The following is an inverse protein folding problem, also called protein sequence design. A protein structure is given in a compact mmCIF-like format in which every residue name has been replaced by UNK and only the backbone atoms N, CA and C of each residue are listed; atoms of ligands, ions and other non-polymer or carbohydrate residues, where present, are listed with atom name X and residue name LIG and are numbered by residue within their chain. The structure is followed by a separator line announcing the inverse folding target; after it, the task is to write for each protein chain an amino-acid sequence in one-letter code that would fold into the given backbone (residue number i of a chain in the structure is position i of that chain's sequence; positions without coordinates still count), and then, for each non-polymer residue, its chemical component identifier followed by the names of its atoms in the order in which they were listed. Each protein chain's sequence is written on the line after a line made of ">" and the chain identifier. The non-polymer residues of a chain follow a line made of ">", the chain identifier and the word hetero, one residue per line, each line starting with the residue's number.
data_IF_388943993261
#
_entry.id   IF_388943993261
#
_cell.length_a   1.000
_cell.length_b   1.000
_cell.length_c   1.000
_cell.angle_alpha   90.00
_cell.angle_beta   90.00
_cell.angle_gamma   90.00
#
_symmetry.space_group_name_H-M   'P 1'
#
loop_
_entity.id
_entity.type
_entity.pdbx_description
1 polymer ?
#
# COMPACT_ATOMS: atom_id res chain seq x y z
N UNK A 1 -23.16 29.24 2.25
CA UNK A 1 -24.34 28.50 3.15
C UNK A 1 -25.72 28.83 3.24
N UNK A 2 -26.03 29.93 3.30
CA UNK A 2 -27.45 30.53 3.83
C UNK A 2 -28.53 29.97 2.69
N UNK A 3 -28.17 30.05 1.19
CA UNK A 3 -28.76 29.26 0.03
C UNK A 3 -28.88 27.87 0.24
N UNK A 4 -28.16 27.21 0.45
CA UNK A 4 -27.79 25.84 0.36
C UNK A 4 -28.65 25.29 1.27
N UNK A 5 -28.57 25.64 2.77
CA UNK A 5 -29.33 25.60 3.87
C UNK A 5 -30.90 25.78 3.66
N UNK A 6 -31.32 27.10 3.12
CA UNK A 6 -32.61 27.15 2.87
C UNK A 6 -33.80 26.70 1.65
N UNK A 7 -32.64 26.25 0.44
CA UNK A 7 -33.03 25.40 -0.65
C UNK A 7 -33.02 24.06 -0.21
N UNK A 8 -32.28 23.36 0.63
CA UNK A 8 -32.25 22.28 1.44
C UNK A 8 -33.73 22.21 2.15
N UNK A 9 -34.54 23.15 2.91
CA UNK A 9 -35.62 23.19 3.80
C UNK A 9 -36.93 23.65 2.76
N UNK A 10 -36.56 23.51 1.59
CA UNK A 10 -37.69 23.63 1.08
C UNK A 10 -38.05 22.64 0.42
N UNK A 11 -36.78 22.14 -0.49
CA UNK A 11 -37.23 21.32 -1.30
C UNK A 11 -36.31 19.64 -0.83
N UNK A 12 -35.65 20.05 -0.67
CA UNK A 12 -34.70 18.37 0.50
C UNK A 12 -35.37 17.77 1.49
N UNK A 13 -35.82 18.52 2.37
CA UNK A 13 -36.76 18.31 3.21
C UNK A 13 -37.96 17.31 2.80
N UNK A 14 -38.76 18.14 1.63
CA UNK A 14 -40.03 17.07 0.77
C UNK A 14 -39.64 16.23 0.28
N UNK A 15 -38.26 16.01 -0.46
CA UNK A 15 -37.28 14.86 -0.95
C UNK A 15 -37.49 13.76 0.48
N UNK A 16 -36.92 13.93 1.75
CA UNK A 16 -36.75 13.38 2.58
C UNK A 16 -37.92 12.71 3.19
N UNK A 17 -39.09 13.83 3.31
CA UNK A 17 -40.53 13.04 3.31
C UNK A 17 -41.18 12.10 2.68
N UNK A 18 -40.99 12.57 1.11
CA UNK A 18 -41.08 11.28 0.25
C UNK A 18 -40.71 9.90 0.60
N UNK A 19 -39.09 9.81 0.92
CA UNK A 19 -38.60 8.83 1.20
C UNK A 19 -39.23 8.25 2.62
N UNK A 20 -39.29 9.06 3.44
CA UNK A 20 -39.54 8.49 4.68
C UNK A 20 -41.16 8.04 4.11
N UNK A 21 -42.17 8.61 3.75
CA UNK A 21 -43.34 7.91 3.13
C UNK A 21 -43.51 6.96 2.32
N UNK A 22 -42.36 6.48 1.58
CA UNK A 22 -42.25 5.39 1.09
C UNK A 22 -41.82 4.03 1.52
N UNK A 23 -41.14 4.44 2.40
CA UNK A 23 -40.60 2.98 3.46
C UNK A 23 -41.66 3.00 4.74
N UNK A 24 -42.35 3.74 4.91
CA UNK A 24 -43.84 3.95 6.03
C UNK A 24 -44.75 2.76 4.95
N UNK A 25 -44.70 2.72 3.67
CA UNK A 25 -45.57 1.90 3.14
C UNK A 25 -45.30 0.52 2.93
N UNK A 26 -44.10 0.32 2.87
CA UNK A 26 -43.03 -0.97 2.99
C UNK A 26 -41.82 -0.81 3.82
N UNK A 27 -41.90 -0.95 5.18
CA UNK A 27 -40.91 -1.47 5.90
C UNK A 27 -39.96 -2.30 5.84
N UNK A 28 -39.79 -3.14 4.45
CA UNK A 28 -38.62 -4.47 4.48
C UNK A 28 -37.72 -3.66 3.25
N UNK A 29 -37.97 -2.07 2.99
CA UNK A 29 -36.86 -1.24 1.98
C UNK A 29 -35.97 -0.50 2.68
N UNK A 30 -35.39 -0.30 4.16
CA UNK A 30 -34.43 -0.37 4.99
C UNK A 30 -33.89 0.45 3.84
N UNK A 31 -33.26 -0.62 2.99
CA UNK A 31 -32.06 0.14 2.63
C UNK A 31 -32.03 0.99 1.13
N UNK A 32 -33.34 1.11 0.41
CA UNK A 32 -34.01 1.79 -0.23
C UNK A 32 -34.02 3.49 0.83
N UNK A 33 -34.50 3.11 1.72
CA UNK A 33 -34.71 4.61 2.99
C UNK A 33 -32.99 5.18 2.81
N UNK A 34 -32.28 4.30 3.34
CA UNK A 34 -30.94 4.57 3.42
C UNK A 34 -30.39 5.33 2.41
N UNK A 35 -30.83 4.65 1.33
CA UNK A 35 -29.90 5.31 0.70
C UNK A 35 -30.34 6.71 0.14
N UNK A 36 -31.85 6.70 0.04
CA UNK A 36 -32.47 7.90 -0.26
C UNK A 36 -32.06 9.05 0.48
N UNK A 37 -32.07 9.06 2.00
CA UNK A 37 -31.39 10.12 2.91
C UNK A 37 -30.12 10.30 2.72
N UNK A 38 -28.83 9.30 2.67
CA UNK A 38 -28.06 9.47 2.49
C UNK A 38 -27.31 10.82 1.14
N UNK A 39 -28.59 10.24 -0.29
CA UNK A 39 -28.37 10.78 -1.17
C UNK A 39 -28.22 12.47 -1.14
N UNK A 40 -30.11 12.44 -0.22
CA UNK A 40 -30.09 13.74 0.37
C UNK A 40 -29.13 14.97 0.80
N UNK A 41 -28.73 14.07 2.06
CA UNK A 41 -27.31 14.40 2.52
C UNK A 41 -25.77 15.06 2.15
N UNK A 42 -26.03 14.31 1.17
CA UNK A 42 -24.36 14.16 0.68
C UNK A 42 -24.89 15.38 -0.33
N UNK A 43 -25.74 15.65 -1.26
CA UNK A 43 -26.52 16.45 -2.06
C UNK A 43 -26.31 18.35 -1.31
N UNK A 44 -26.90 17.99 0.23
CA UNK A 44 -26.85 19.51 0.95
C UNK A 44 -25.25 19.71 1.09
N UNK A 45 -24.54 18.56 1.90
CA UNK A 45 -23.17 18.95 1.73
C UNK A 45 -22.04 19.23 0.40
N UNK A 46 -22.53 18.90 -0.93
CA UNK A 46 -22.02 19.04 -1.66
C UNK A 46 -21.89 20.35 -2.69
N UNK A 47 -23.32 20.88 -1.96
CA UNK A 47 -24.53 22.20 -2.52
C UNK A 47 -23.68 23.62 -1.55
N UNK A 48 -23.60 22.82 -0.38
CA UNK A 48 -22.74 24.04 0.91
C UNK A 48 -21.38 24.38 0.38
N UNK A 49 -20.69 23.07 -0.08
CA UNK A 49 -19.05 23.41 -0.23
C UNK A 49 -19.22 24.43 -1.43
N UNK A 50 -19.76 23.64 -2.34
CA UNK A 50 -20.17 24.79 -3.92
C UNK A 50 -20.51 26.29 -3.78
N UNK A 51 -21.00 26.41 -2.48
CA UNK A 51 -21.43 28.02 -2.32
C UNK A 51 -20.65 28.65 -1.47
N UNK A 52 -19.98 27.83 -0.55
CA UNK A 52 -18.46 28.23 -0.06
C UNK A 52 -17.02 28.75 -1.44
N UNK A 53 -16.99 27.85 -1.96
CA UNK A 53 -16.31 28.22 -3.16
C UNK A 53 -16.65 29.41 -3.80
N UNK A 54 -17.73 29.25 -4.34
CA UNK A 54 -18.44 30.73 -5.12
C UNK A 54 -18.29 31.37 -4.32
N UNK A 55 -18.23 32.07 -3.05
CA UNK A 55 -18.29 32.97 -2.45
C UNK A 55 -16.75 33.95 -1.99
N UNK A 56 -16.04 32.95 -2.24
CA UNK A 56 -14.39 33.34 -2.00
C UNK A 56 -14.08 33.79 -3.91
N UNK A 57 -14.87 33.34 -4.55
CA UNK A 57 -14.97 33.65 -6.02
C UNK A 57 -15.65 34.93 -6.19
N UNK A 58 -16.76 34.93 -5.53
CA UNK A 58 -17.14 36.91 -5.74
C UNK A 58 -16.29 37.65 -4.76
N UNK A 59 -15.40 36.96 -4.10
CA UNK A 59 -15.01 38.40 -3.47
C UNK A 59 -13.46 38.79 -4.04
N UNK A 60 -12.76 37.98 -4.70
CA UNK A 60 -11.96 37.93 -5.46
C UNK A 60 -12.57 38.49 -6.76
N UNK A 61 -13.94 39.07 -6.78
CA UNK A 61 -14.13 39.59 -8.35
C UNK A 61 -14.35 41.20 -7.45
N UNK A 62 -14.95 41.23 -6.32
CA UNK A 62 -15.53 42.41 -5.97
C UNK A 62 -14.35 43.16 -5.59
N UNK A 63 -13.49 42.80 -5.17
CA UNK A 63 -11.79 43.33 -4.24
C UNK A 63 -10.89 43.11 -5.27
N UNK A 64 -11.02 44.24 -5.95
CA UNK A 64 -9.66 44.38 -6.64
C UNK A 64 -8.20 44.90 -6.38
N UNK A 65 -7.95 44.92 -4.97
CA UNK A 65 -7.14 44.99 -3.84
C UNK A 65 -6.45 43.25 -4.14
N UNK A 66 -7.21 42.65 -4.07
CA UNK A 66 -6.85 41.32 -3.99
C UNK A 66 -6.52 40.63 -4.90
N UNK A 67 -6.74 40.97 -5.85
CA UNK A 67 -6.08 40.83 -7.98
C UNK A 67 -5.56 41.34 -8.41
N UNK A 68 -4.67 42.44 -7.83
CA UNK A 68 -4.11 43.20 -8.43
C UNK A 68 -2.74 42.67 -9.44
N UNK A 69 -3.65 43.46 -10.92
CA UNK A 69 -2.98 43.15 -11.95
C UNK A 69 -3.53 42.01 -12.91
N UNK A 70 -4.86 41.72 -12.23
CA UNK A 70 -5.60 40.78 -13.32
C UNK A 70 -6.84 41.45 -13.13
N UNK A 71 -7.82 40.89 -14.83
CA UNK A 71 -8.78 41.66 -14.80
C UNK A 71 -9.97 40.00 -15.42
N UNK A 72 -11.32 40.41 -14.87
CA UNK A 72 -12.00 39.74 -15.60
C UNK A 72 -12.30 39.17 -16.60
N UNK A 73 -12.54 38.19 -17.37
CA UNK A 73 -12.70 37.71 -18.56
C UNK A 73 -13.57 36.99 -18.59
N UNK A 74 -14.10 36.26 -17.90
CA UNK A 74 -15.87 35.38 -18.27
C UNK A 74 -15.53 34.44 -16.51
N UNK A 75 -16.99 34.00 -15.88
CA UNK A 75 -17.46 32.91 -15.56
C UNK A 75 -17.90 31.63 -16.20
N UNK A 76 -17.14 30.45 -15.63
CA UNK A 76 -17.30 29.20 -16.17
C UNK A 76 -17.73 28.12 -15.10
N UNK A 77 -18.53 27.31 -15.42
CA UNK A 77 -18.50 26.02 -14.38
C UNK A 77 -17.57 25.21 -14.49
N UNK A 78 -17.53 24.47 -13.23
CA UNK A 78 -16.37 23.49 -13.69
C UNK A 78 -17.08 22.25 -12.12
N UNK A 79 -16.72 21.17 -12.15
CA UNK A 79 -17.09 20.39 -11.52
C UNK A 79 -16.03 19.22 -10.89
N UNK A 80 -15.86 19.03 -9.63
CA UNK A 80 -14.78 18.03 -8.71
C UNK A 80 -15.47 17.28 -8.31
N UNK A 81 -14.68 15.90 -8.56
CA UNK A 81 -15.49 14.70 -7.41
C UNK A 81 -14.25 15.02 -6.00
N UNK A 82 -15.77 15.01 -5.05
CA UNK A 82 -14.95 15.23 -3.67
C UNK A 82 -15.12 13.40 -3.23
N UNK A 83 -14.76 12.74 -1.91
CA UNK A 83 -15.21 11.91 -1.07
C UNK A 83 -16.58 11.93 -0.91
N UNK A 84 -17.41 12.93 -0.63
CA UNK A 84 -18.80 13.17 -0.56
C UNK A 84 -19.43 12.77 -2.11
N UNK A 85 -19.00 13.86 -2.80
CA UNK A 85 -20.08 13.87 -4.56
C UNK A 85 -19.56 14.73 -5.02
N UNK A 86 -19.87 15.00 -6.28
CA UNK A 86 -19.33 15.72 -7.05
C UNK A 86 -20.37 17.09 -6.67
N UNK A 87 -18.89 17.92 -6.86
CA UNK A 87 -19.04 19.32 -6.34
C UNK A 87 -19.06 20.49 -7.55
N UNK A 88 -20.08 20.83 -8.41
CA UNK A 88 -20.30 21.73 -9.44
C UNK A 88 -20.51 23.14 -9.10
N UNK A 89 -19.42 24.09 -9.34
CA UNK A 89 -19.48 25.28 -8.94
C UNK A 89 -18.76 26.59 -10.21
N UNK A 90 -19.21 27.62 -10.02
CA UNK A 90 -18.57 28.66 -10.65
C UNK A 90 -17.46 28.89 -10.18
N UNK A 91 -16.48 29.33 -11.47
CA UNK A 91 -15.10 29.73 -11.27
C UNK A 91 -15.23 31.06 -12.12
N UNK A 92 -14.35 32.21 -11.54
CA UNK A 92 -14.00 33.23 -12.67
C UNK A 92 -12.24 32.97 -13.59
N UNK A 93 -12.41 33.10 -14.88
CA UNK A 93 -10.90 33.41 -15.42
C UNK A 93 -10.33 34.73 -15.09
N UNK A 94 -9.67 35.09 -14.80
CA UNK A 94 -9.03 35.79 -14.54
C UNK A 94 -7.66 36.41 -15.82
N UNK A 95 -7.22 36.84 -16.39
CA UNK A 95 -5.84 37.62 -17.31
C UNK A 95 -5.42 38.52 -16.63
N UNK A 96 -3.94 38.58 -17.01
CA UNK A 96 -2.71 39.25 -16.01
C UNK A 96 -2.82 39.98 -17.17
N UNK A 97 -2.55 41.24 -16.39
CA UNK A 97 -2.03 42.63 -17.28
C UNK A 97 -0.44 43.17 -17.57
N UNK A 98 0.42 42.34 -17.25
CA UNK A 98 1.31 42.53 -17.42
C UNK A 98 1.97 41.50 -18.46
N UNK A 99 1.91 39.67 -18.15
CA UNK A 99 2.17 38.58 -19.37
C UNK A 99 1.07 37.97 -19.93
N UNK A 100 -0.22 38.57 -20.02
CA UNK A 100 -1.27 38.16 -20.98
C UNK A 100 -1.86 37.01 -20.55
N UNK A 101 -1.20 36.03 -19.19
CA UNK A 101 -1.76 34.75 -19.20
C UNK A 101 -2.83 34.54 -18.13
N UNK A 102 -3.45 33.83 -18.44
CA UNK A 102 -5.17 33.35 -17.76
C UNK A 102 -5.13 32.34 -16.96
N UNK A 103 -5.45 32.43 -15.84
CA UNK A 103 -5.83 31.69 -14.43
C UNK A 103 -7.04 31.83 -14.22
N UNK A 104 -7.79 30.59 -13.24
CA UNK A 104 -8.57 30.68 -12.39
C UNK A 104 -8.01 31.16 -10.62
N UNK A 105 -8.49 32.39 -10.35
CA UNK A 105 -7.71 32.63 -8.84
C UNK A 105 -8.11 31.59 -7.91
N UNK A 106 -9.74 31.61 -7.53
CA UNK A 106 -9.97 30.46 -6.90
C UNK A 106 -9.29 29.10 -7.05
N UNK A 107 -9.08 28.55 -7.90
CA UNK A 107 -8.21 27.28 -7.64
C UNK A 107 -6.74 27.45 -7.63
N UNK A 108 -6.51 28.58 -7.51
CA UNK A 108 -4.95 28.70 -6.93
C UNK A 108 -5.17 29.25 -5.08
N UNK A 109 -6.51 29.22 -4.87
CA UNK A 109 -6.58 29.66 -3.58
C UNK A 109 -7.25 28.10 -2.77
N UNK A 110 -7.56 27.33 -3.71
CA UNK A 110 -7.92 26.01 -3.46
C UNK A 110 -6.73 25.05 -3.43
N UNK A 111 -5.57 25.59 -3.88
CA UNK A 111 -4.84 24.73 -4.29
C UNK A 111 -5.02 23.43 -5.23
N UNK A 112 -5.71 23.92 -6.31
CA UNK A 112 -6.53 22.91 -7.13
C UNK A 112 -5.69 23.12 -8.57
N UNK A 113 -4.61 21.91 -8.70
CA UNK A 113 -4.35 22.23 -10.20
C UNK A 113 -5.07 22.25 -11.36
N UNK A 114 -4.20 22.46 -12.30
CA UNK A 114 -5.25 22.54 -14.30
C UNK A 114 -5.68 21.14 -14.16
N UNK A 115 -6.71 21.13 -15.04
CA UNK A 115 -7.56 20.15 -15.57
C UNK A 115 -7.95 18.97 -13.79
N UNK A 116 -7.65 19.14 -12.79
CA UNK A 116 -7.71 18.25 -11.33
C UNK A 116 -9.31 17.92 -11.76
N UNK A 117 -9.48 16.92 -11.54
CA UNK A 117 -11.30 16.63 -11.50
C UNK A 117 -11.59 15.93 -9.99
N UNK A 118 -10.55 15.67 -9.26
CA UNK A 118 -10.76 14.99 -7.72
C UNK A 118 -10.02 15.83 -6.84
N UNK A 119 -10.67 15.42 -5.91
CA UNK A 119 -10.01 16.31 -4.86
C UNK A 119 -8.86 15.13 -3.93
N UNK A 120 -8.17 15.87 -3.26
CA UNK A 120 -6.94 15.27 -2.30
C UNK A 120 -8.18 14.01 -1.61
N UNK A 121 -8.72 14.13 -0.86
CA UNK A 121 -10.07 13.03 0.16
C UNK A 121 -10.60 11.70 -1.01
N UNK A 122 -10.69 12.46 -2.19
CA UNK A 122 -11.66 11.64 -2.88
C UNK A 122 -10.17 10.63 -3.31
N UNK A 123 -8.97 10.97 -4.04
CA UNK A 123 -8.03 10.20 -4.27
C UNK A 123 -7.18 9.51 -2.85
N UNK A 124 -7.33 10.03 -1.89
CA UNK A 124 -7.26 8.89 -0.56
C UNK A 124 -7.73 8.02 -0.47
N UNK A 125 -9.23 8.16 -0.17
CA UNK A 125 -10.04 7.25 -0.17
C UNK A 125 -10.11 6.22 -1.59
N UNK A 126 -10.12 6.42 -2.67
CA UNK A 126 -9.65 5.59 -3.91
C UNK A 126 -8.89 4.77 -4.13
N UNK A 127 -7.26 4.96 -3.46
CA UNK A 127 -6.26 4.32 -3.29
C UNK A 127 -6.31 3.32 -2.49
N UNK A 128 -6.66 4.02 -1.30
CA UNK A 128 -6.77 3.06 -0.21
C UNK A 128 -7.53 2.19 -0.16
N UNK A 129 -8.78 2.01 -1.20
CA UNK A 129 -9.92 1.20 -1.68
C UNK A 129 -8.77 -0.19 -2.73
N UNK A 130 -8.36 0.76 -3.62
CA UNK A 130 -7.61 0.23 -4.82
C UNK A 130 -6.51 -0.90 -3.93
N UNK A 131 -5.23 -0.35 -2.70
CA UNK A 131 -4.33 -1.07 -2.36
C UNK A 131 -5.85 -2.36 -1.49
N UNK A 132 -6.63 -2.32 -0.96
CA UNK A 132 -6.92 -3.82 -0.55
C UNK A 132 -7.90 -4.73 -1.30
N UNK A 133 -8.14 -3.65 -2.51
CA UNK A 133 -9.31 -4.79 -3.19
C UNK A 133 -8.50 -4.70 -4.80
N UNK A 134 -9.25 -3.56 -5.75
CA UNK A 134 -9.16 -3.54 -7.09
C UNK A 134 -8.87 -2.07 -7.45
N UNK A 135 -7.91 -1.73 -9.19
CA UNK A 135 -8.43 -0.22 -9.57
C UNK A 135 -10.32 0.08 -9.42
N UNK A 136 -10.54 -1.41 -10.27
CA UNK A 136 -11.88 -0.88 -10.83
C UNK A 136 -12.62 -0.64 -9.18
N UNK A 137 -13.01 -1.25 -8.12
CA UNK A 137 -13.05 -0.85 -6.79
C UNK A 137 -12.82 0.38 -6.18
N UNK A 138 -11.21 0.84 -6.71
CA UNK A 138 -11.08 2.17 -5.87
C UNK A 138 -11.75 3.35 -6.47
N UNK A 139 -11.86 3.10 -7.67
CA UNK A 139 -12.40 3.60 -8.93
C UNK A 139 -13.97 4.04 -8.33
N UNK A 140 -14.69 3.38 -8.18
CA UNK A 140 -16.13 2.93 -7.64
C UNK A 140 -16.33 3.53 -6.31
N UNK A 141 -15.26 3.56 -5.09
CA UNK A 141 -15.61 3.76 -4.10
C UNK A 141 -15.10 5.16 -3.94
N UNK A 142 -14.32 6.03 -4.51
CA UNK A 142 -13.55 7.16 -4.72
C UNK A 142 -14.36 8.09 -3.81
N UNK A 143 -15.82 8.05 -4.12
CA UNK A 143 -16.95 8.92 -3.19
C UNK A 143 -18.07 7.93 -3.06
N UNK A 144 -19.10 8.87 -1.87
CA UNK A 144 -20.23 8.27 -1.49
C UNK A 144 -21.55 8.55 -2.72
N UNK A 145 -21.30 9.47 -3.20
CA UNK A 145 -22.16 10.12 -4.10
C UNK A 145 -21.74 10.29 -5.69
N UNK A 146 -21.28 10.77 -5.77
CA UNK A 146 -20.36 11.14 -6.96
C UNK A 146 -20.10 10.20 -7.87
N UNK A 147 -18.97 10.80 -9.12
CA UNK A 147 -18.67 10.01 -10.75
C UNK A 147 -18.13 9.06 -10.04
N UNK A 148 -18.15 7.74 -11.01
CA UNK A 148 -17.20 6.62 -10.47
C UNK A 148 -15.96 6.97 -11.17
N UNK A 149 -14.88 6.76 -10.75
CA UNK A 149 -13.66 6.94 -11.63
C UNK A 149 -12.94 5.43 -12.55
N UNK A 150 -12.28 5.71 -13.48
CA UNK A 150 -12.26 4.32 -14.17
C UNK A 150 -10.93 3.92 -13.90
N UNK A 151 -10.80 2.69 -14.04
CA UNK A 151 -9.49 1.78 -13.30
C UNK A 151 -8.17 2.59 -13.70
N UNK A 152 -8.31 3.41 -14.78
CA UNK A 152 -7.02 3.78 -15.89
C UNK A 152 -6.51 5.21 -14.93
N UNK A 153 -7.78 5.78 -14.78
CA UNK A 153 -7.25 7.18 -13.12
C UNK A 153 -6.81 6.56 -12.09
N UNK A 154 -7.18 5.62 -10.95
CA UNK A 154 -6.37 4.75 -9.83
C UNK A 154 -5.34 4.30 -10.54
N UNK A 155 -4.87 3.35 -11.60
CA UNK A 155 -3.73 3.19 -12.39
C UNK A 155 -3.15 4.29 -11.96
N UNK A 156 -3.03 4.97 -12.83
CA UNK A 156 -2.36 6.31 -13.00
C UNK A 156 -2.08 7.05 -11.57
N UNK A 157 -2.75 7.54 -10.86
CA UNK A 157 -2.62 8.25 -9.65
C UNK A 157 -1.58 7.36 -8.78
N UNK A 158 -1.93 5.79 -8.87
CA UNK A 158 -1.35 5.27 -7.88
C UNK A 158 0.20 5.29 -8.76
N UNK A 159 0.50 5.50 -9.40
CA UNK A 159 1.82 5.40 -10.13
C UNK A 159 2.38 6.86 -10.15
N UNK A 160 1.74 7.96 -10.20
CA UNK A 160 2.34 9.11 -9.45
C UNK A 160 2.93 9.44 -7.70
N UNK A 161 2.29 8.23 -6.98
CA UNK A 161 2.57 8.52 -5.56
C UNK A 161 4.18 8.25 -5.54
N UNK A 162 4.78 9.50 -5.13
CA UNK A 162 6.01 9.19 -4.51
C UNK A 162 6.28 9.01 -3.13
N UNK A 163 6.69 8.24 -2.87
CA UNK A 163 7.09 7.48 -1.50
C UNK A 163 8.41 8.17 -0.87
N UNK A 164 8.63 9.07 -0.31
CA UNK A 164 9.85 10.00 0.60
C UNK A 164 10.50 8.77 1.07
N UNK A 165 11.93 8.49 0.99
CA UNK A 165 12.70 7.78 1.71
C UNK A 165 13.43 8.96 2.66
N UNK A 166 12.00 8.69 3.52
CA UNK A 166 12.89 9.53 5.13
C UNK A 166 13.42 8.69 5.47
N UNK A 167 14.73 9.02 6.18
CA UNK A 167 15.34 8.59 7.11
C UNK A 167 14.78 9.26 8.63
N UNK A 168 15.13 8.14 9.84
CA UNK A 168 14.39 8.89 10.99
C UNK A 168 15.00 9.78 11.48
N UNK A 169 14.65 10.98 11.75
CA UNK A 169 14.47 12.34 12.32
C UNK A 169 14.63 12.11 13.73
N UNK A 170 13.77 11.37 14.51
CA UNK A 170 13.93 11.69 16.12
C UNK A 170 15.17 11.04 16.54
N UNK A 171 14.81 10.94 18.23
CA UNK A 171 16.52 10.12 18.92
C UNK A 171 16.71 9.04 18.53
N UNK A 172 17.77 8.68 18.76
CA UNK A 172 18.17 7.17 18.39
C UNK A 172 17.61 6.30 19.08
N UNK A 173 17.26 5.11 18.91
CA UNK A 173 16.47 4.41 20.28
C UNK A 173 17.52 3.09 20.78
N UNK A 174 17.55 2.86 21.53
CA UNK A 174 18.20 1.58 22.19
C UNK A 174 17.65 0.28 22.31
N UNK A 175 18.20 -0.25 21.52
CA UNK A 175 17.73 -1.87 21.86
C UNK A 175 19.10 -2.61 21.60
N UNK A 176 18.69 -3.96 22.25
CA UNK A 176 19.63 -4.77 21.84
C UNK A 176 19.88 -5.54 21.01
N UNK A 177 18.56 -6.01 20.66
CA UNK A 177 17.98 -6.74 19.31
C UNK A 177 17.39 -6.57 18.11
N UNK A 178 17.32 -6.46 17.24
CA UNK A 178 16.91 -5.85 15.55
C UNK A 178 16.58 -7.06 15.14
N UNK A 179 15.06 -7.33 14.62
CA UNK A 179 14.34 -8.42 13.45
C UNK A 179 14.15 -7.75 12.45
N UNK A 180 14.87 -8.89 11.86
CA UNK A 180 14.13 -8.31 9.97
C UNK A 180 13.77 -9.48 9.29
N UNK A 181 12.57 -9.81 9.17
CA UNK A 181 11.77 -10.67 7.98
C UNK A 181 11.61 -9.96 6.96
N UNK A 182 12.37 -11.06 5.51
CA UNK A 182 12.50 -10.57 4.35
C UNK A 182 12.37 -11.90 3.12
N UNK A 183 11.82 -11.63 2.42
CA UNK A 183 10.63 -12.05 1.30
C UNK A 183 10.81 -11.63 0.21
N UNK A 184 10.50 -12.18 -0.95
CA UNK A 184 9.93 -12.02 -2.29
C UNK A 184 8.93 -12.53 -2.57
N UNK A 185 7.95 -11.42 -3.76
CA UNK A 185 7.10 -12.08 -4.57
C UNK A 185 7.18 -12.22 -6.06
N UNK A 186 6.17 -13.14 -6.74
CA UNK A 186 6.35 -13.43 -7.82
C UNK A 186 4.79 -12.60 -8.64
N UNK A 187 5.20 -11.46 -9.09
CA UNK A 187 3.89 -10.79 -9.88
C UNK A 187 3.81 -10.89 -11.36
N UNK A 188 2.86 -11.21 -11.56
CA UNK A 188 2.66 -11.66 -13.20
C UNK A 188 2.73 -10.31 -13.68
N UNK A 189 3.22 -10.53 -14.60
CA UNK A 189 2.88 -8.94 -15.70
C UNK A 189 1.67 -8.82 -16.94
N UNK A 190 0.82 -8.04 -17.06
CA UNK A 190 0.49 -8.12 -18.28
C UNK A 190 0.89 -6.99 -19.16
N UNK A 191 1.53 -7.32 -20.31
CA UNK A 191 1.89 -6.61 -21.61
C UNK A 191 0.36 -6.27 -22.38
N UNK A 192 0.63 -4.73 -23.11
CA UNK A 192 -0.37 -4.13 -23.66
C UNK A 192 -0.29 -5.05 -24.97
N UNK A 193 1.09 -5.08 -25.37
CA UNK A 193 1.39 -5.70 -26.69
C UNK A 193 1.30 -7.46 -26.76
N UNK A 194 2.33 -8.26 -25.93
CA UNK A 194 2.14 -9.46 -25.79
C UNK A 194 1.24 -9.76 -24.50
N UNK A 195 0.19 -10.04 -24.49
CA UNK A 195 0.08 -11.46 -23.40
C UNK A 195 1.00 -12.47 -23.19
N UNK A 196 1.62 -12.10 -22.00
CA UNK A 196 3.26 -12.78 -21.39
C UNK A 196 3.27 -14.16 -22.21
N UNK A 197 4.16 -14.88 -22.52
CA UNK A 197 4.25 -16.06 -23.37
C UNK A 197 3.82 -17.39 -22.41
N UNK A 198 2.83 -17.75 -22.92
CA UNK A 198 1.50 -18.51 -22.45
C UNK A 198 2.06 -19.80 -21.97
N UNK A 199 3.11 -20.05 -22.49
CA UNK A 199 4.67 -21.52 -22.85
C UNK A 199 5.17 -20.96 -21.64
N UNK A 200 5.70 -19.82 -21.28
CA UNK A 200 6.32 -19.57 -20.18
C UNK A 200 5.87 -18.26 -19.32
N UNK A 201 5.11 -18.90 -18.12
CA UNK A 201 4.73 -17.73 -17.46
C UNK A 201 5.51 -17.14 -16.48
N UNK A 202 6.51 -17.77 -16.30
CA UNK A 202 7.36 -17.49 -15.47
C UNK A 202 8.50 -16.58 -16.11
N UNK A 203 8.56 -16.28 -17.38
CA UNK A 203 9.28 -15.00 -17.96
C UNK A 203 8.87 -13.76 -17.77
N UNK A 204 7.40 -13.89 -17.41
CA UNK A 204 6.55 -12.44 -17.38
C UNK A 204 6.02 -12.35 -15.98
N UNK A 205 7.26 -12.41 -14.67
CA UNK A 205 7.28 -11.63 -13.81
C UNK A 205 8.18 -10.85 -13.11
N UNK A 206 7.64 -9.65 -12.02
CA UNK A 206 8.55 -9.10 -11.53
C UNK A 206 9.01 -9.25 -10.35
N UNK A 207 10.06 -9.56 -9.14
CA UNK A 207 9.54 -9.69 -8.13
C UNK A 207 10.10 -8.92 -7.10
N UNK A 208 9.13 -8.06 -7.19
CA UNK A 208 9.42 -7.09 -5.76
C UNK A 208 9.82 -8.33 -4.82
N UNK A 209 10.88 -7.40 -3.58
CA UNK A 209 11.06 -7.39 -2.32
C UNK A 209 10.59 -6.80 -1.47
N UNK A 210 10.32 -7.73 -0.54
CA UNK A 210 10.07 -6.84 0.88
C UNK A 210 11.26 -7.14 2.05
N UNK A 211 11.38 -6.29 3.17
CA UNK A 211 11.66 -6.37 4.04
C UNK A 211 10.97 -5.42 5.57
N UNK A 212 11.22 -6.04 6.77
CA UNK A 212 10.54 -5.19 7.25
C UNK A 212 11.23 -5.37 8.94
N UNK A 213 11.63 -4.19 9.23
CA UNK A 213 12.98 -4.18 10.53
C UNK A 213 11.88 -3.65 11.73
N UNK A 214 11.98 -4.45 12.74
CA UNK A 214 11.28 -4.39 14.22
C UNK A 214 11.54 -4.78 15.19
N UNK A 215 11.04 -4.31 16.48
CA UNK A 215 11.95 -4.22 17.92
C UNK A 215 11.66 -5.56 18.66
N UNK A 216 10.19 -6.29 18.24
CA UNK A 216 9.74 -7.44 18.65
C UNK A 216 8.67 -7.65 18.49
N UNK A 217 8.03 -8.31 19.05
CA UNK A 217 6.44 -8.89 18.75
C UNK A 217 5.78 -8.88 20.67
N UNK A 218 5.10 -7.82 20.17
CA UNK A 218 4.05 -7.50 21.56
C UNK A 218 2.93 -9.00 21.26
N UNK A 219 2.87 -9.40 22.46
CA UNK A 219 1.77 -10.84 22.43
C UNK A 219 0.73 -9.88 23.31
N UNK A 220 0.16 -8.48 23.61
CA UNK A 220 -0.65 -8.16 24.39
C UNK A 220 -2.48 -8.57 24.12
N UNK A 221 -2.81 -8.97 25.35
CA UNK A 221 -4.34 -8.81 25.76
C UNK A 221 -5.45 -9.40 24.57
N UNK A 222 -4.99 -9.74 23.12
CA UNK A 222 -6.02 -9.92 22.47
C UNK A 222 -5.83 -11.28 21.67
N UNK A 223 -4.68 -11.67 22.13
CA UNK A 223 -4.04 -13.16 21.69
C UNK A 223 -3.65 -12.92 19.78
N UNK A 224 -3.31 -11.56 19.19
CA UNK A 224 -2.89 -11.10 18.16
C UNK A 224 -1.36 -10.79 18.02
N UNK A 225 -0.39 -11.46 17.57
CA UNK A 225 0.99 -10.79 17.70
C UNK A 225 0.90 -9.83 17.19
N UNK A 226 1.22 -8.42 17.73
CA UNK A 226 2.05 -7.72 17.20
C UNK A 226 3.28 -6.87 16.99
N UNK A 227 4.00 -6.33 15.88
CA UNK A 227 5.56 -5.87 15.70
C UNK A 227 5.45 -4.87 16.09
N UNK A 228 6.35 -4.42 17.08
CA UNK A 228 6.95 -3.24 17.82
C UNK A 228 7.80 -2.33 17.27
N UNK A 229 7.29 -0.89 16.68
CA UNK A 229 7.56 0.04 16.14
C UNK A 229 8.62 -0.82 14.26
N UNK A 230 7.57 -1.11 13.74
CA UNK A 230 8.10 -1.94 12.06
C UNK A 230 8.34 -0.48 11.32
N UNK A 231 8.99 -0.98 10.44
CA UNK A 231 9.33 -0.08 9.18
C UNK A 231 9.68 -1.04 8.03
N UNK A 232 8.60 -0.66 6.96
CA UNK A 232 8.81 -1.54 5.98
C UNK A 232 9.83 -1.08 5.08
N UNK A 233 10.38 -1.87 3.83
CA UNK A 233 10.98 -1.20 2.81
C UNK A 233 10.46 -2.03 1.36
N UNK A 234 10.40 -1.91 0.47
CA UNK A 234 9.72 -2.85 -0.35
C UNK A 234 9.84 -2.09 -1.87
N UNK A 235 10.01 -2.75 -2.67
CA UNK A 235 10.17 -1.94 -4.24
C UNK A 235 10.87 -3.45 -5.25
N UNK A 236 11.27 -3.11 -6.53
CA UNK A 236 11.59 -3.96 -7.23
C UNK A 236 13.31 -3.08 -7.67
N UNK A 237 13.97 -4.40 -7.10
CA UNK A 237 15.30 -4.34 -7.03
C UNK A 237 15.91 -5.23 -8.02
N UNK A 238 16.43 -5.19 -9.05
CA UNK A 238 16.90 -6.08 -9.90
C UNK A 238 18.40 -6.47 -9.96
N UNK A 239 18.99 -7.13 -10.16
CA UNK A 239 20.02 -7.68 -10.32
C UNK A 239 21.08 -7.68 -9.05
N UNK A 240 22.37 -7.71 -9.22
CA UNK A 240 23.44 -7.69 -7.53
C UNK A 240 23.29 -6.25 -7.21
N UNK A 241 23.37 -5.22 -8.25
CA UNK A 241 23.67 -3.50 -7.87
C UNK A 241 21.75 -2.90 -6.81
N UNK A 242 20.97 -3.77 -7.89
CA UNK A 242 19.69 -3.56 -7.12
C UNK A 242 19.57 -4.41 -5.66
N UNK A 243 20.50 -5.68 -5.30
CA UNK A 243 20.32 -6.11 -4.03
C UNK A 243 21.09 -5.04 -3.28
N UNK A 244 22.28 -4.62 -3.95
CA UNK A 244 22.92 -3.81 -2.77
C UNK A 244 22.46 -2.34 -2.45
N UNK A 245 21.60 -1.52 -3.36
CA UNK A 245 21.15 -0.41 -3.39
C UNK A 245 19.82 -0.92 -1.98
N UNK A 246 18.99 -1.96 -2.07
CA UNK A 246 18.17 -2.44 -1.44
C UNK A 246 18.64 -2.42 0.26
N UNK A 247 19.74 -3.25 0.54
CA UNK A 247 20.32 -3.42 1.55
C UNK A 247 21.20 -2.11 2.33
N UNK A 248 21.57 -1.02 1.54
CA UNK A 248 22.16 0.04 1.78
C UNK A 248 21.05 1.08 2.04
N UNK A 249 19.85 0.77 1.58
CA UNK A 249 18.36 1.72 2.43
C UNK A 249 18.09 1.05 3.74
N UNK A 250 18.25 -0.03 3.98
CA UNK A 250 17.91 -0.88 5.16
C UNK A 250 18.67 -1.00 6.33
N UNK A 251 19.79 -0.57 5.86
CA UNK A 251 21.40 -0.15 6.75
C UNK A 251 21.25 1.28 7.17
N UNK A 252 20.71 2.59 6.15
CA UNK A 252 20.90 3.98 6.74
C UNK A 252 19.71 3.95 7.66
N UNK A 253 18.22 3.44 7.24
CA UNK A 253 17.71 3.49 8.51
C UNK A 253 17.91 3.12 9.76
N UNK A 254 18.40 1.87 9.51
CA UNK A 254 18.68 1.20 11.29
C UNK A 254 20.02 2.13 11.95
N UNK A 255 20.98 2.61 10.80
CA UNK A 255 22.07 3.95 11.39
C UNK A 255 20.98 4.95 11.44
N UNK A 256 20.10 5.33 11.00
CA UNK A 256 19.63 6.73 11.59
C UNK A 256 18.61 6.41 13.35
N UNK A 257 17.80 5.06 13.16
CA UNK A 257 16.90 5.40 14.68
C UNK A 257 17.64 4.48 15.10
N UNK A 258 18.60 3.98 15.00
CA UNK A 258 19.09 2.79 16.30
C UNK A 258 20.81 3.42 16.95
N UNK A 259 20.95 3.30 18.00
CA UNK A 259 22.22 3.42 18.90
C UNK A 259 23.23 1.96 18.48
N UNK A 260 23.99 2.21 16.99
CA UNK A 260 24.81 0.95 16.40
C UNK A 260 25.51 0.20 17.64
N UNK A 261 26.34 0.92 18.73
CA UNK A 261 27.20 1.09 19.75
C UNK A 261 26.33 0.03 20.65
N UNK A 262 25.14 0.04 21.12
CA UNK A 262 24.32 -0.60 21.84
C UNK A 262 23.89 -1.61 21.45
N UNK A 263 23.44 -1.63 19.71
CA UNK A 263 22.81 -2.90 19.32
C UNK A 263 23.94 -3.50 19.16
N UNK A 264 23.28 -5.29 19.82
CA UNK A 264 24.29 -6.43 19.93
C UNK A 264 24.20 -7.08 18.70
N UNK A 265 22.85 -7.38 18.34
CA UNK A 265 22.53 -8.43 17.28
C UNK A 265 21.26 -8.17 16.59
N UNK A 266 21.23 -8.75 14.58
CA UNK A 266 20.47 -8.45 13.96
C UNK A 266 20.07 -9.95 13.72
N UNK A 267 18.37 -10.02 13.84
CA UNK A 267 17.74 -11.09 13.17
C UNK A 267 17.77 -11.18 12.01
N UNK A 268 18.02 -11.84 10.87
CA UNK A 268 17.36 -11.67 9.71
C UNK A 268 16.67 -12.73 9.44
N UNK A 269 15.57 -13.07 9.75
CA UNK A 269 14.93 -13.87 9.21
C UNK A 269 14.43 -14.50 7.49
N UNK A 270 14.47 -15.38 6.77
CA UNK A 270 13.75 -15.43 5.14
C UNK A 270 14.36 -16.70 5.05
N UNK A 271 13.79 -16.92 3.72
CA UNK A 271 14.05 -18.60 3.20
C UNK A 271 14.54 -19.22 2.89
N UNK A 272 15.56 -18.16 3.04
CA UNK A 272 17.35 -18.38 2.25
C UNK A 272 17.74 -17.89 1.04
N UNK A 273 17.13 -16.97 0.82
CA UNK A 273 17.20 -16.81 -1.35
C UNK A 273 18.62 -15.98 -1.08
N UNK A 274 19.63 -16.21 -2.00
CA UNK A 274 20.76 -15.70 -2.44
C UNK A 274 20.64 -13.81 -2.03
N UNK A 275 19.71 -13.00 -2.26
CA UNK A 275 19.68 -11.64 -1.98
C UNK A 275 19.60 -11.82 -0.56
N UNK A 276 18.72 -12.39 -0.04
CA UNK A 276 18.17 -12.25 1.63
C UNK A 276 20.00 -12.71 2.54
N UNK A 277 20.70 -13.78 1.85
CA UNK A 277 21.85 -13.99 2.88
C UNK A 277 23.07 -12.90 2.32
N UNK A 278 22.69 -11.93 0.71
CA UNK A 278 23.54 -11.04 0.85
C UNK A 278 23.70 -9.98 1.94
N UNK A 279 22.00 -9.75 2.70
CA UNK A 279 22.03 -9.03 3.49
C UNK A 279 22.50 -9.10 5.13
N UNK A 280 23.03 -10.57 4.83
CA UNK A 280 23.45 -10.90 5.89
C UNK A 280 24.75 -10.42 6.14
N UNK A 281 25.49 -10.71 4.95
CA UNK A 281 26.89 -10.16 4.77
C UNK A 281 27.14 -8.60 4.72
N UNK A 282 26.17 -8.13 4.34
CA UNK A 282 26.31 -6.03 4.55
C UNK A 282 25.62 -5.53 5.39
N UNK A 283 24.84 -5.95 6.28
CA UNK A 283 24.24 -5.59 7.70
C UNK A 283 25.06 -6.23 8.74
N UNK A 284 25.74 -4.91 9.83
CA UNK A 284 26.51 -5.55 10.89
C UNK A 284 25.78 -6.04 12.07
N UNK A 285 26.51 -6.86 12.68
CA UNK A 285 26.22 -7.77 13.86
C UNK A 285 24.79 -8.82 13.43
N UNK A 286 24.52 -9.31 12.01
CA UNK A 286 23.46 -9.78 11.44
C UNK A 286 23.78 -10.92 11.49
N UNK A 287 22.97 -11.74 11.95
CA UNK A 287 22.60 -13.61 11.76
C UNK A 287 21.51 -13.85 10.79
N UNK A 288 21.84 -14.76 9.91
CA UNK A 288 20.62 -15.30 8.75
C UNK A 288 19.87 -16.19 10.15
N UNK A 289 18.43 -16.31 9.94
CA UNK A 289 18.14 -16.98 10.49
C UNK A 289 16.95 -17.72 9.55
N UNK A 290 16.82 -19.12 8.85
CA UNK A 290 16.29 -19.42 7.92
C UNK A 290 14.24 -19.64 8.90
N UNK A 291 13.86 -19.29 8.17
CA UNK A 291 12.03 -19.24 8.41
C UNK A 291 11.53 -20.55 8.90
N UNK A 292 10.82 -21.23 9.94
CA UNK A 292 10.63 -22.02 10.54
C UNK A 292 9.29 -22.87 9.18
N UNK A 293 8.66 -21.70 7.98
CA UNK A 293 8.10 -22.84 7.51
C UNK A 293 8.66 -23.15 5.94
N UNK A 294 10.04 -22.40 5.90
CA UNK A 294 10.80 -23.21 4.59
C UNK A 294 11.79 -24.39 4.82
N UNK A 295 11.96 -24.24 6.44
CA UNK A 295 13.10 -25.33 7.25
C UNK A 295 12.38 -26.24 7.28
N UNK A 296 10.73 -26.34 7.86
CA UNK A 296 10.01 -27.67 7.91
C UNK A 296 9.57 -28.53 6.14
N UNK A 297 9.72 -27.22 5.24
CA UNK A 297 9.13 -27.50 3.82
C UNK A 297 10.41 -28.65 3.22
N UNK A 298 11.86 -27.91 3.64
CA UNK A 298 12.88 -28.94 3.13
C UNK A 298 13.42 -29.71 3.91
N UNK A 299 12.52 -30.11 4.97
CA UNK A 299 13.11 -31.40 5.96
C UNK A 299 12.08 -31.97 5.23
N UNK A 300 10.88 -32.00 5.10
CA UNK A 300 9.94 -32.57 3.90
C UNK A 300 10.43 -33.00 2.61
N UNK A 301 11.18 -32.42 1.85
CA UNK A 301 11.09 -32.12 0.71
C UNK A 301 12.44 -33.53 0.14
N UNK A 302 13.42 -33.41 1.70
CA UNK A 302 14.74 -34.17 1.80
C UNK A 302 13.83 -35.69 2.24
N UNK A 303 12.76 -35.84 2.81
CA UNK A 303 12.54 -36.95 3.16
C UNK A 303 11.17 -37.74 2.97
N UNK A 304 10.43 -37.46 2.25
CA UNK A 304 9.02 -37.86 1.21
C UNK A 304 9.63 -39.19 0.85
N UNK A 305 10.56 -39.47 0.04
CA UNK A 305 10.65 -40.47 -0.72
C UNK A 305 10.95 -42.01 -0.25
N UNK A 306 11.50 -41.47 1.71
CA UNK A 306 11.93 -42.47 1.80
C UNK A 306 11.19 -43.44 2.64
N UNK A 307 9.53 -43.32 1.93
CA UNK A 307 8.69 -44.49 2.99
C UNK A 307 8.44 -44.31 4.22
N UNK A 308 8.43 -45.42 4.68
CA UNK A 308 8.30 -45.65 6.16
C UNK A 308 9.10 -45.41 6.82
N UNK A 309 10.46 -45.01 6.54
CA UNK A 309 11.50 -44.47 7.30
C UNK A 309 11.56 -42.62 7.37
N UNK A 310 10.72 -42.39 6.33
CA UNK A 310 10.26 -40.42 6.47
C UNK A 310 11.05 -39.83 7.66
N UNK A 311 9.53 -40.78 8.16
CA UNK A 311 9.03 -39.73 9.86
C UNK A 311 10.04 -40.04 10.85
N UNK A 312 11.06 -40.72 10.93
CA UNK A 312 12.01 -41.05 11.83
C UNK A 312 13.38 -40.12 11.02
N UNK A 313 13.65 -40.07 9.84
CA UNK A 313 14.53 -39.30 9.49
C UNK A 313 14.37 -37.50 10.17
N UNK A 314 12.75 -37.92 9.67
CA UNK A 314 12.68 -36.14 10.15
C UNK A 314 12.86 -35.79 11.41
N UNK A 315 12.58 -36.73 12.04
CA UNK A 315 12.37 -36.55 13.79
C UNK A 315 13.93 -36.73 14.14
N UNK A 316 15.31 -37.30 13.46
CA UNK A 316 15.93 -37.36 13.46
C UNK A 316 16.87 -35.96 12.60
N UNK A 317 16.45 -35.58 11.67
CA UNK A 317 16.72 -33.79 11.31
C UNK A 317 16.07 -32.86 13.01
N UNK A 318 15.45 -32.69 13.02
CA UNK A 318 14.90 -31.99 14.06
C UNK A 318 15.50 -32.07 15.64
N UNK A 319 16.16 -33.26 15.98
CA UNK A 319 16.61 -33.59 17.48
C UNK A 319 18.64 -32.98 17.17
N UNK A 320 18.46 -32.82 15.77
CA UNK A 320 19.78 -32.38 15.19
C UNK A 320 20.42 -30.86 15.54
N UNK A 321 19.39 -30.35 14.73
CA UNK A 321 18.74 -28.81 14.44
C UNK A 321 18.99 -28.68 16.32
N UNK A 322 18.09 -28.97 17.19
CA UNK A 322 18.32 -28.60 17.96
C UNK A 322 18.72 -29.07 19.16
N UNK A 323 19.43 -29.98 19.16
CA UNK A 323 20.60 -30.58 20.47
C UNK A 323 21.62 -30.88 19.81
N UNK A 324 22.04 -30.57 18.71
CA UNK A 324 23.71 -31.18 18.35
C UNK A 324 24.16 -30.10 17.11
N UNK A 325 23.80 -29.33 16.81
CA UNK A 325 23.66 -28.25 15.82
C UNK A 325 24.34 -28.77 14.21
N UNK A 326 24.56 -28.08 13.71
CA UNK A 326 24.86 -27.83 12.22
C UNK A 326 25.69 -29.39 11.57
N UNK A 327 26.64 -29.57 12.09
CA UNK A 327 27.39 -30.76 12.11
C UNK A 327 26.67 -31.88 11.96
N UNK A 328 26.04 -32.24 13.07
CA UNK A 328 24.62 -33.74 13.16
C UNK A 328 24.13 -33.29 12.47
N UNK A 329 23.49 -32.45 11.75
CA UNK A 329 22.43 -32.07 10.76
C UNK A 329 23.24 -32.64 9.67
N UNK A 330 24.11 -32.32 8.92
CA UNK A 330 24.47 -32.59 8.03
C UNK A 330 25.39 -34.34 7.74
N UNK A 331 25.26 -34.71 8.99
CA UNK A 331 25.80 -36.09 8.82
C UNK A 331 24.62 -36.99 8.65
N UNK A 332 23.45 -36.54 9.13
CA UNK A 332 21.98 -36.91 9.10
C UNK A 332 21.20 -36.68 7.31
N UNK A 333 21.87 -35.89 6.69
CA UNK A 333 21.39 -35.09 5.57
C UNK A 333 22.37 -36.31 4.54
N UNK A 334 23.50 -36.58 4.69
CA UNK A 334 24.47 -37.06 4.44
C UNK A 334 24.27 -38.87 3.86
N UNK A 335 23.23 -39.45 5.31
CA UNK A 335 23.24 -40.72 5.45
C UNK A 335 21.94 -40.67 4.34
N UNK A 336 20.89 -39.89 4.68
CA UNK A 336 19.79 -39.71 3.76
C UNK A 336 20.21 -40.06 2.11
N UNK A 337 21.30 -38.86 1.60
CA UNK A 337 21.95 -38.94 0.39
C UNK A 337 22.39 -40.60 -0.34
N UNK A 338 23.28 -41.21 0.64
CA UNK A 338 23.53 -42.38 0.45
C UNK A 338 22.42 -43.60 0.21
N UNK A 339 21.47 -43.88 0.71
CA UNK A 339 20.11 -44.54 0.74
C UNK A 339 19.28 -43.53 -0.55
N UNK A 340 19.76 -42.77 -0.93
CA UNK A 340 18.91 -42.37 -2.15
C UNK A 340 19.29 -42.66 -3.65
N UNK A 341 18.67 -43.30 -3.97
CA UNK A 341 18.88 -43.81 -5.53
C UNK A 341 18.30 -42.97 -6.68
N UNK A 342 17.43 -42.20 -6.49
CA UNK A 342 17.13 -41.39 -7.70
C UNK A 342 17.76 -40.13 -7.61
N UNK A 343 18.96 -39.94 -8.97
CA UNK A 343 19.28 -38.20 -9.13
C UNK A 343 18.45 -37.81 -9.08
N UNK A 344 17.76 -36.79 -9.10
CA UNK A 344 16.59 -36.10 -8.85
C UNK A 344 16.16 -35.89 -7.56
N UNK A 345 15.90 -36.84 -6.42
CA UNK A 345 15.77 -36.79 -5.36
C UNK A 345 16.99 -36.61 -4.34
N UNK A 346 18.23 -37.12 -5.01
CA UNK A 346 19.72 -36.66 -4.67
C UNK A 346 19.72 -35.08 -4.77
N UNK A 347 19.54 -34.39 -5.77
CA UNK A 347 19.60 -33.36 -5.57
C UNK A 347 18.61 -32.27 -5.30
N UNK A 348 17.55 -32.96 -4.88
CA UNK A 348 16.48 -32.16 -3.47
C UNK A 348 16.80 -32.27 -2.47
N UNK A 349 17.89 -33.43 -1.91
CA UNK A 349 18.47 -33.61 -0.60
C UNK A 349 19.14 -32.80 -0.37
N UNK A 350 20.18 -32.61 -1.72
CA UNK A 350 21.28 -32.10 -1.46
C UNK A 350 20.79 -30.10 -1.46
N UNK A 351 19.79 -29.88 -1.89
CA UNK A 351 19.58 -28.46 -1.88
C UNK A 351 18.94 -28.21 -0.49
N UNK A 352 17.98 -29.32 0.07
CA UNK A 352 17.58 -29.63 1.69
C UNK A 352 18.87 -28.86 2.42
N UNK A 353 20.05 -29.60 2.29
CA UNK A 353 21.27 -29.07 3.11
C UNK A 353 21.76 -27.96 2.87
N UNK A 354 21.96 -26.95 2.15
CA UNK A 354 22.57 -26.46 1.69
C UNK A 354 21.73 -24.94 2.34
N UNK A 355 20.63 -25.33 2.66
CA UNK A 355 19.77 -24.27 3.57
C UNK A 355 19.96 -24.04 4.87
#
# INVERSE_FOLDING_TARGET
>A
MINSIQHFQQEGVKRLLKVFDNYGKDLSKMAEMVYGVTKEVTNLGCSMIAEEWESYDEILRQRKDLRKGWYIVRKDETTITTSLGDVTYGRTLFKNTKNGKSCYLLDKLLEIDPHTRMSEDAVARMLEEAADSSYRKGGANASISGSVMSKETVMNKLHELEFPKTLYEGEKKTVSTLYIDADEDHVALQYLESKGDIQKPRSNTIMPRLAYVYEGIDTEKDGRPKLINVKYFGGVYEGAEGVETFWKEVLAYIESAYDMDQLERINLNGDGAAWIKAGANMLPKTKFVLDKFHMHKYIITATSHLGDSAEDARSEIYRAIHKTGKRACGEVFDRIMNVTESETKRKAVETSKGY
#
